data_IF_373207294197
#
_entry.id   IF_373207294197
#
_cell.length_a   1.000
_cell.length_b   1.000
_cell.length_c   1.000
_cell.angle_alpha   90.00
_cell.angle_beta   90.00
_cell.angle_gamma   90.00
#
_symmetry.space_group_name_H-M   'P 1'
#
loop_
_entity.id
_entity.type
_entity.pdbx_description
1 polymer ?
#
# COMPACT_ATOMS: atom_id res chain seq x y z
N UNK A 1 6.76 -24.03 -3.80
CA UNK A 1 6.42 -22.49 -2.87
C UNK A 1 6.01 -21.51 -3.82
N UNK A 2 5.31 -20.70 -3.63
CA UNK A 2 4.48 -19.87 -4.25
C UNK A 2 4.28 -18.19 -3.70
N UNK A 3 5.08 -17.53 -3.20
CA UNK A 3 4.43 -16.09 -2.24
C UNK A 3 3.34 -15.41 -2.71
N UNK A 4 2.60 -15.21 -1.80
CA UNK A 4 1.71 -14.09 -1.82
C UNK A 4 2.07 -12.83 -1.25
N UNK A 5 1.97 -11.84 -1.86
CA UNK A 5 2.29 -10.65 -0.89
C UNK A 5 1.41 -9.80 -1.32
N UNK A 6 0.68 -9.30 0.02
CA UNK A 6 -0.72 -8.36 0.46
C UNK A 6 0.14 -6.80 0.75
N UNK A 7 0.02 -6.55 -0.36
CA UNK A 7 0.64 -4.79 -0.06
C UNK A 7 -0.66 -3.47 -0.33
N UNK A 8 -0.49 -3.31 1.12
CA UNK A 8 -2.08 -2.00 1.05
C UNK A 8 -0.70 -0.45 0.56
N UNK A 9 -1.32 0.02 0.12
CA UNK A 9 -1.59 1.96 0.32
C UNK A 9 -1.90 2.89 0.95
N UNK A 10 -1.38 3.67 2.25
CA UNK A 10 -2.32 4.48 2.85
C UNK A 10 -1.78 5.78 2.22
N UNK A 11 -2.45 6.40 2.43
CA UNK A 11 -2.22 8.08 1.47
C UNK A 11 -3.27 9.13 1.40
N UNK A 12 -3.00 10.05 3.01
CA UNK A 12 -4.10 11.13 2.76
C UNK A 12 -3.29 12.55 2.72
N UNK A 13 -3.95 13.29 1.63
CA UNK A 13 -3.08 14.38 1.34
C UNK A 13 -3.84 15.40 2.03
N UNK A 14 -3.58 16.51 2.45
CA UNK A 14 -3.87 18.13 3.17
C UNK A 14 -4.47 18.66 1.77
N UNK A 15 -5.97 19.05 1.87
CA UNK A 15 -6.84 19.64 1.62
C UNK A 15 -6.41 21.32 2.08
N UNK A 16 -6.69 21.91 0.82
CA UNK A 16 -6.39 23.16 0.66
C UNK A 16 -7.76 24.11 0.55
N UNK A 17 -7.69 25.18 1.43
CA UNK A 17 -8.72 26.08 1.78
C UNK A 17 -9.42 26.38 0.39
N UNK A 18 -10.81 26.79 0.14
CA UNK A 18 -11.19 27.64 -0.71
C UNK A 18 -10.35 28.90 -0.82
N UNK A 19 -9.71 29.39 -1.79
CA UNK A 19 -9.64 30.91 -1.75
C UNK A 19 -10.23 31.79 -2.50
N UNK A 20 -10.32 32.95 -1.90
CA UNK A 20 -11.20 33.97 -2.75
C UNK A 20 -10.25 35.26 -3.76
N UNK A 21 -10.53 35.63 -4.51
CA UNK A 21 -9.88 36.59 -4.81
C UNK A 21 -9.76 37.64 -3.95
N UNK A 22 -10.64 37.67 -2.70
CA UNK A 22 -10.52 39.07 -2.03
C UNK A 22 -10.03 38.71 -0.67
N UNK A 23 -9.56 37.20 -0.95
CA UNK A 23 -8.54 36.71 0.48
C UNK A 23 -6.40 37.61 0.10
N UNK A 24 -6.62 38.00 -1.17
CA UNK A 24 -5.09 38.14 -1.21
C UNK A 24 -4.70 39.36 -0.89
N UNK A 25 -3.51 39.32 -0.50
CA UNK A 25 -3.26 40.50 0.53
C UNK A 25 -3.89 41.33 2.11
N UNK A 26 -5.33 40.65 2.11
CA UNK A 26 -5.55 40.51 3.32
C UNK A 26 -5.69 39.59 4.34
N UNK A 27 -4.42 38.79 4.56
CA UNK A 27 -3.79 37.83 5.84
C UNK A 27 -3.01 38.32 6.84
N UNK A 28 -2.97 38.83 7.85
CA UNK A 28 -2.25 39.02 8.45
C UNK A 28 -1.34 37.91 9.31
N UNK A 29 -0.53 37.81 8.81
CA UNK A 29 0.89 36.76 9.46
C UNK A 29 0.47 35.27 8.18
N UNK A 30 1.21 34.29 8.90
CA UNK A 30 1.83 33.23 8.04
C UNK A 30 0.39 32.73 7.66
N UNK A 31 0.14 32.47 6.63
CA UNK A 31 -0.97 32.10 5.70
C UNK A 31 -1.39 30.64 5.51
N UNK A 32 -2.19 30.06 6.79
CA UNK A 32 -2.31 28.64 6.48
C UNK A 32 -3.29 27.73 5.05
N UNK A 33 -2.24 27.25 4.18
CA UNK A 33 -3.07 27.21 3.07
C UNK A 33 -4.14 26.19 3.25
N UNK A 34 -3.90 25.35 4.63
CA UNK A 34 -4.64 23.85 4.39
C UNK A 34 -6.10 24.03 5.03
N UNK A 35 -6.81 23.46 5.05
CA UNK A 35 -7.95 23.09 5.83
C UNK A 35 -8.07 22.03 6.95
N UNK A 36 -7.47 22.46 8.11
CA UNK A 36 -7.06 21.66 8.93
C UNK A 36 -8.28 20.83 9.14
N UNK A 37 -9.77 21.75 9.62
CA UNK A 37 -10.80 21.18 10.05
C UNK A 37 -11.49 19.94 9.28
N UNK A 38 -11.45 20.40 7.47
CA UNK A 38 -11.76 19.55 7.28
C UNK A 38 -10.80 18.33 6.52
N UNK A 39 -9.43 17.87 6.70
CA UNK A 39 -8.77 17.56 7.04
C UNK A 39 -8.72 16.36 7.71
N UNK A 40 -9.10 17.18 9.09
CA UNK A 40 -9.13 16.17 10.40
C UNK A 40 -10.30 15.41 9.99
N UNK A 41 -11.09 15.97 9.65
CA UNK A 41 -12.78 15.71 10.21
C UNK A 41 -12.79 14.05 8.62
N UNK A 42 -11.95 14.26 7.64
CA UNK A 42 -11.75 13.27 6.85
C UNK A 42 -11.37 12.11 7.43
N UNK A 43 -9.84 12.36 7.87
CA UNK A 43 -9.02 11.45 8.64
C UNK A 43 -9.71 10.68 9.20
N UNK A 44 -10.62 11.43 10.52
CA UNK A 44 -11.21 10.59 11.46
C UNK A 44 -12.39 9.77 11.18
N UNK A 45 -13.04 10.28 9.75
CA UNK A 45 -13.91 9.12 9.33
C UNK A 45 -13.59 8.05 8.88
N UNK A 46 -12.21 7.87 8.25
CA UNK A 46 -11.90 6.92 7.41
C UNK A 46 -11.13 5.89 8.18
N UNK A 47 -10.78 6.90 9.67
CA UNK A 47 -9.51 6.21 10.54
C UNK A 47 -10.83 5.16 11.20
N UNK A 48 -11.59 5.77 11.88
CA UNK A 48 -12.67 4.67 12.11
C UNK A 48 -13.73 3.90 11.71
N UNK A 49 -13.79 3.52 10.45
CA UNK A 49 -14.29 3.15 9.34
C UNK A 49 -12.99 2.07 8.70
N UNK A 50 -11.88 2.24 8.37
CA UNK A 50 -10.80 1.27 7.80
C UNK A 50 -9.54 1.79 8.65
N UNK A 51 -8.90 2.59 8.63
CA UNK A 51 -7.68 2.42 8.84
C UNK A 51 -7.48 1.57 10.77
N UNK A 52 -7.97 2.00 11.49
CA UNK A 52 -8.26 1.35 13.08
C UNK A 52 -8.42 -0.53 13.10
N UNK A 53 -9.75 -1.17 12.61
CA UNK A 53 -9.92 -1.77 12.35
C UNK A 53 -9.15 -2.63 11.70
N UNK A 54 -8.96 -2.18 10.14
CA UNK A 54 -8.08 -3.08 9.47
C UNK A 54 -6.37 -3.06 9.90
N UNK A 55 -5.54 -2.21 10.90
CA UNK A 55 -4.40 -2.76 11.95
C UNK A 55 -4.56 -3.31 12.60
N UNK A 56 -5.65 -3.15 13.59
CA UNK A 56 -6.49 -4.14 14.36
C UNK A 56 -6.58 -5.98 13.57
N UNK A 57 -7.14 -6.16 12.73
CA UNK A 57 -6.93 -7.42 12.01
C UNK A 57 -5.25 -7.91 11.81
N UNK A 58 -4.83 -6.91 11.02
CA UNK A 58 -3.58 -7.30 10.52
C UNK A 58 -2.95 -7.53 11.56
N UNK A 59 -3.06 -6.78 12.55
CA UNK A 59 -1.88 -7.74 14.09
C UNK A 59 -2.40 -8.81 14.42
N UNK A 60 -3.79 -8.93 14.63
CA UNK A 60 -4.42 -10.20 15.14
C UNK A 60 -4.65 -11.40 14.18
N UNK A 61 -4.30 -11.01 13.07
CA UNK A 61 -3.83 -12.11 12.06
C UNK A 61 -2.45 -12.82 12.37
N UNK A 62 -1.53 -11.74 12.26
CA UNK A 62 0.12 -12.19 12.56
C UNK A 62 0.32 -13.16 13.54
N UNK A 63 -0.17 -13.08 14.78
CA UNK A 63 -0.73 -13.53 15.86
C UNK A 63 -0.79 -14.97 15.52
N UNK A 64 -2.58 -14.83 15.06
CA UNK A 64 -3.02 -16.15 15.15
C UNK A 64 -2.62 -17.19 14.14
N UNK A 65 -1.62 -16.64 13.04
CA UNK A 65 -1.40 -17.20 12.10
C UNK A 65 0.66 -17.16 12.52
N UNK A 66 0.68 -17.03 13.52
CA UNK A 66 2.39 -17.53 14.18
C UNK A 66 3.46 -17.00 13.12
N UNK A 67 3.22 -15.76 12.72
CA UNK A 67 4.10 -15.42 11.48
C UNK A 67 4.14 -15.79 10.01
N UNK A 68 3.11 -16.90 9.63
CA UNK A 68 3.08 -17.73 8.38
C UNK A 68 2.19 -16.55 7.71
N UNK A 69 1.45 -15.62 8.12
CA UNK A 69 1.07 -14.70 7.80
C UNK A 69 2.05 -13.39 7.69
N UNK A 70 2.38 -12.74 6.19
CA UNK A 70 3.24 -11.20 6.31
C UNK A 70 2.48 -10.55 4.99
N UNK A 71 2.39 -9.32 5.09
CA UNK A 71 1.98 -8.43 4.64
C UNK A 71 3.22 -7.26 4.24
N UNK A 72 2.38 -6.23 3.35
CA UNK A 72 3.32 -4.94 3.19
C UNK A 72 2.43 -3.42 3.42
N UNK A 73 2.95 -2.75 4.12
CA UNK A 73 2.37 -1.50 3.98
C UNK A 73 3.27 -0.06 3.55
N UNK A 74 2.43 0.62 2.44
CA UNK A 74 3.13 2.09 2.42
C UNK A 74 2.23 2.79 2.68
N UNK A 75 3.09 3.46 3.54
CA UNK A 75 2.56 4.70 4.52
C UNK A 75 3.04 6.28 3.83
N UNK A 76 2.36 6.90 3.31
CA UNK A 76 3.04 8.47 3.04
C UNK A 76 3.54 9.22 4.47
N UNK A 77 4.35 10.12 3.72
CA UNK A 77 4.93 11.14 4.84
C UNK A 77 3.54 12.14 5.67
N UNK A 78 2.90 12.53 4.46
CA UNK A 78 1.44 13.10 4.64
C UNK A 78 0.78 12.25 5.59
N UNK A 79 0.42 10.69 5.65
CA UNK A 79 -0.47 10.17 6.26
C UNK A 79 0.32 10.13 7.92
N UNK A 80 1.66 10.17 7.47
CA UNK A 80 2.59 9.80 8.98
C UNK A 80 1.92 11.13 9.56
N UNK A 81 2.09 12.46 9.42
CA UNK A 81 1.62 13.43 9.84
C UNK A 81 0.50 14.04 10.16
N UNK A 82 -0.60 13.34 9.44
CA UNK A 82 -1.93 13.43 9.73
C UNK A 82 -2.42 12.36 11.27
N UNK A 83 -1.56 11.30 11.10
CA UNK A 83 -1.95 10.38 12.05
C UNK A 83 -1.24 10.76 13.45
N UNK A 84 0.00 11.47 13.27
CA UNK A 84 0.57 12.05 14.92
C UNK A 84 -0.56 13.20 15.24
N UNK A 85 -1.19 14.14 14.19
CA UNK A 85 -2.00 14.87 14.71
C UNK A 85 -2.92 14.99 15.38
N UNK A 86 -3.83 14.05 14.63
CA UNK A 86 -5.40 13.81 14.71
C UNK A 86 -5.52 12.20 15.52
N UNK A 87 -4.48 11.40 14.70
CA UNK A 87 -5.04 9.88 15.03
C UNK A 87 -3.99 9.22 15.88
N UNK A 88 -2.92 9.05 16.51
CA UNK A 88 -2.25 8.75 17.27
C UNK A 88 -2.20 7.11 17.66
N UNK A 89 -3.65 6.92 17.69
CA UNK A 89 -3.74 5.67 17.80
C UNK A 89 -3.22 4.31 16.34
N UNK A 90 -3.29 4.96 15.70
CA UNK A 90 -2.74 4.10 14.02
C UNK A 90 -1.48 4.14 14.38
N UNK A 91 -0.52 5.37 14.45
CA UNK A 91 0.92 5.32 14.92
C UNK A 91 1.36 4.32 15.87
N UNK A 92 0.55 4.15 16.88
CA UNK A 92 0.96 2.84 17.75
C UNK A 92 0.74 2.02 17.21
N UNK A 93 -0.46 1.34 16.47
CA UNK A 93 -0.45 0.18 16.25
C UNK A 93 0.30 -0.03 15.31
N UNK A 94 0.96 1.10 13.74
CA UNK A 94 2.13 0.26 12.84
C UNK A 94 3.37 0.50 13.65
N UNK A 95 3.79 0.78 14.57
CA UNK A 95 4.88 0.28 15.50
C UNK A 95 4.99 -1.14 16.29
N UNK A 96 3.34 -0.95 16.77
CA UNK A 96 3.33 -3.01 16.88
C UNK A 96 3.48 -3.95 16.01
N UNK A 97 2.48 -3.55 14.70
CA UNK A 97 2.89 -4.29 13.49
C UNK A 97 4.23 -4.36 13.24
N UNK A 98 4.93 -3.46 12.71
CA UNK A 98 6.87 -3.08 12.85
C UNK A 98 7.57 -3.63 14.04
N UNK A 99 7.49 -3.92 15.36
CA UNK A 99 7.65 -4.95 16.18
C UNK A 99 7.56 -6.11 16.51
N UNK A 100 6.82 -6.81 15.19
CA UNK A 100 6.39 -8.31 14.94
C UNK A 100 7.31 -8.91 14.26
N UNK A 101 7.74 -7.97 13.24
CA UNK A 101 8.49 -8.37 12.33
C UNK A 101 7.95 -9.30 11.14
N UNK A 102 6.99 -9.58 10.83
CA UNK A 102 6.11 -10.38 10.27
C UNK A 102 5.41 -9.38 8.94
N UNK A 103 6.06 -8.34 8.74
CA UNK A 103 5.56 -7.22 7.72
C UNK A 103 6.23 -6.54 7.55
N UNK A 104 6.41 -6.16 5.86
CA UNK A 104 7.60 -5.47 5.61
C UNK A 104 6.70 -3.84 5.78
N UNK A 105 7.56 -2.22 5.82
CA UNK A 105 7.02 -1.27 5.08
C UNK A 105 7.77 -1.18 4.42
N UNK A 106 7.02 -0.07 2.88
CA UNK A 106 8.26 0.32 1.62
C UNK A 106 8.09 1.78 1.95
N UNK A 107 9.35 1.84 1.41
CA UNK A 107 9.35 3.51 0.65
C UNK A 107 8.42 3.92 -0.05
N UNK A 108 8.64 5.30 -0.14
CA UNK A 108 8.06 6.33 -1.02
C UNK A 108 8.09 7.71 -0.95
N UNK A 109 7.73 8.17 -1.94
CA UNK A 109 8.24 10.18 -1.83
C UNK A 109 7.57 10.26 -0.84
N UNK A 110 8.18 11.71 0.18
CA UNK A 110 7.24 12.29 1.31
C UNK A 110 5.87 12.28 0.74
N UNK A 111 5.48 13.43 0.13
CA UNK A 111 4.47 13.72 -0.38
C UNK A 111 3.32 13.13 -1.31
N UNK A 112 3.80 11.71 -1.55
CA UNK A 112 3.38 11.23 -2.40
C UNK A 112 3.44 11.83 -3.61
N UNK A 113 3.95 12.34 -4.23
CA UNK A 113 4.42 13.22 -5.41
C UNK A 113 5.09 12.52 -6.59
N UNK A 114 4.46 13.16 -7.78
CA UNK A 114 4.97 12.79 -9.14
C UNK A 114 6.43 13.30 -9.43
N UNK A 115 7.49 13.77 -8.41
CA UNK A 115 9.05 14.41 -8.55
C UNK A 115 9.66 13.17 -9.30
N UNK A 116 9.54 12.11 -9.61
CA UNK A 116 10.10 11.36 -10.05
C UNK A 116 10.19 11.48 -11.71
N UNK A 117 9.29 12.06 -12.24
CA UNK A 117 8.89 12.44 -13.49
C UNK A 117 9.61 14.20 -13.83
N UNK A 118 9.76 14.71 -12.99
CA UNK A 118 10.28 16.00 -13.21
C UNK A 118 11.83 16.31 -12.73
N UNK A 119 12.19 15.85 -11.47
CA UNK A 119 13.14 16.14 -11.04
C UNK A 119 14.10 14.99 -10.04
N UNK A 120 15.27 14.88 -10.31
CA UNK A 120 15.99 13.38 -9.83
C UNK A 120 16.02 13.93 -8.57
N UNK A 121 16.50 15.05 -8.31
CA UNK A 121 17.39 16.02 -6.83
C UNK A 121 15.85 15.88 -5.85
N UNK A 122 14.49 16.61 -6.63
CA UNK A 122 13.31 16.71 -5.69
C UNK A 122 13.10 15.24 -5.60
N UNK A 123 13.42 14.20 -6.35
CA UNK A 123 12.87 13.01 -6.04
C UNK A 123 13.30 12.37 -4.95
N UNK A 124 15.07 12.37 -4.73
CA UNK A 124 15.86 12.19 -3.78
C UNK A 124 15.43 12.61 -2.50
N UNK A 125 15.43 13.69 -2.57
CA UNK A 125 15.03 14.43 -1.35
C UNK A 125 13.96 14.16 -0.61
N UNK A 126 12.54 14.09 -1.39
CA UNK A 126 11.47 13.12 -0.64
C UNK A 126 11.56 11.74 -0.58
N UNK A 127 12.59 11.07 -1.02
CA UNK A 127 12.60 9.60 -0.66
C UNK A 127 13.09 9.74 0.84
N UNK A 128 13.86 10.58 1.06
CA UNK A 128 15.01 10.34 2.22
C UNK A 128 14.49 11.09 2.90
N UNK A 129 13.57 12.16 3.13
CA UNK A 129 12.50 12.71 4.17
C UNK A 129 11.85 11.57 4.24
N UNK A 130 11.19 10.40 3.76
CA UNK A 130 9.94 10.30 3.72
C UNK A 130 10.55 8.37 4.70
N UNK A 131 11.80 7.86 4.30
CA UNK A 131 12.38 6.98 5.06
C UNK A 131 13.19 7.80 6.74
N UNK A 132 13.61 9.33 6.59
CA UNK A 132 13.96 9.94 8.02
C UNK A 132 12.35 9.49 8.87
N UNK A 133 11.27 10.13 7.87
CA UNK A 133 10.03 9.83 8.67
C UNK A 133 9.58 8.71 9.62
N UNK A 134 9.69 7.58 8.78
CA UNK A 134 9.44 6.59 8.95
C UNK A 134 10.33 6.10 10.05
N UNK A 135 11.77 6.17 10.32
CA UNK A 135 12.58 5.74 10.95
C UNK A 135 12.20 6.17 12.24
N UNK A 136 11.39 7.75 12.83
CA UNK A 136 11.46 8.56 13.39
C UNK A 136 10.10 7.98 14.20
N UNK A 137 9.48 8.04 13.33
CA UNK A 137 7.67 7.88 13.51
C UNK A 137 7.54 6.21 13.70
N UNK A 138 7.61 5.63 13.85
CA UNK A 138 7.63 4.26 13.09
C UNK A 138 8.58 2.99 14.00
N UNK A 139 9.86 3.68 14.04
CA UNK A 139 11.46 3.00 14.03
C UNK A 139 11.77 2.11 13.36
N UNK A 140 11.45 1.88 11.36
CA UNK A 140 11.46 1.35 10.97
C UNK A 140 12.04 1.47 9.78
N UNK A 141 13.30 1.30 9.04
CA UNK A 141 13.95 1.63 7.70
C UNK A 141 13.72 1.11 6.36
N UNK A 142 13.06 1.35 5.61
CA UNK A 142 12.49 0.80 4.41
C UNK A 142 13.88 0.20 3.49
N UNK A 143 13.59 -1.04 2.87
CA UNK A 143 14.14 -1.98 1.84
C UNK A 143 13.84 -2.33 0.58
N UNK A 144 12.79 -1.88 0.44
CA UNK A 144 11.61 -2.09 -0.72
C UNK A 144 11.49 -0.84 -1.17
N UNK A 145 11.08 -0.06 -2.48
CA UNK A 145 10.56 0.70 -2.89
C UNK A 145 9.20 1.03 -3.80
N UNK A 146 8.04 1.86 -3.53
CA UNK A 146 7.14 1.97 -4.37
C UNK A 146 7.53 3.31 -4.64
N UNK A 147 7.01 3.70 -5.97
CA UNK A 147 6.89 5.04 -7.03
C UNK A 147 5.66 5.42 -6.53
N UNK A 148 5.20 6.73 -6.99
CA UNK A 148 4.27 7.19 -6.68
C UNK A 148 3.12 6.62 -7.54
N UNK A 149 1.69 6.33 -7.68
CA UNK A 149 1.12 5.17 -8.61
C UNK A 149 1.33 4.40 -9.22
N UNK A 150 2.37 3.66 -8.56
CA UNK A 150 3.10 2.40 -9.52
C UNK A 150 4.20 2.90 -10.74
N UNK A 151 4.39 4.09 -10.85
CA UNK A 151 5.03 4.61 -12.16
C UNK A 151 6.22 3.68 -12.20
N UNK A 152 6.53 3.13 -13.63
CA UNK A 152 7.72 2.63 -13.14
C UNK A 152 8.22 3.31 -14.85
N UNK A 153 9.56 3.51 -14.93
CA UNK A 153 10.78 3.61 -15.64
C UNK A 153 11.76 2.76 -15.48
N UNK A 154 12.83 2.43 -16.38
CA UNK A 154 13.82 1.98 -16.17
C UNK A 154 14.91 2.54 -15.07
N UNK A 155 14.63 4.11 -15.46
CA UNK A 155 15.35 5.21 -15.12
C UNK A 155 15.16 5.50 -13.67
N UNK A 156 13.94 5.60 -13.33
CA UNK A 156 13.32 5.35 -12.16
C UNK A 156 13.58 4.12 -11.28
N UNK A 157 13.91 3.20 -11.69
CA UNK A 157 14.29 1.30 -10.78
C UNK A 157 15.47 1.46 -10.51
N UNK A 158 16.94 2.48 -11.69
CA UNK A 158 18.04 2.86 -11.30
C UNK A 158 18.27 3.82 -10.48
N UNK A 159 17.47 4.78 -10.48
CA UNK A 159 17.11 5.74 -9.06
C UNK A 159 17.04 4.88 -8.12
N UNK A 160 16.22 3.94 -7.40
CA UNK A 160 15.59 3.38 -6.45
C UNK A 160 16.83 2.37 -6.38
N UNK A 161 17.49 1.89 -7.47
CA UNK A 161 18.45 0.80 -6.64
C UNK A 161 19.85 1.59 -6.67
N UNK A 162 19.85 2.55 -6.84
CA UNK A 162 21.65 4.03 -6.51
C UNK A 162 20.81 4.47 -4.77
N UNK A 163 19.89 4.27 -4.50
CA UNK A 163 19.46 5.13 -3.14
C UNK A 163 19.81 3.30 -2.11
N UNK A 164 20.07 2.41 -2.64
CA UNK A 164 19.99 1.07 -1.81
C UNK A 164 18.77 -0.19 -1.51
N UNK A 165 18.12 0.44 -2.44
CA UNK A 165 16.42 0.22 -2.21
C UNK A 165 16.75 -1.54 -3.17
N UNK A 166 16.38 -2.58 -3.04
CA UNK A 166 16.52 -4.53 -3.35
C UNK A 166 15.26 -4.62 -4.00
N UNK A 167 14.00 -4.20 -3.82
CA UNK A 167 12.67 -4.15 -4.87
C UNK A 167 12.05 -2.88 -5.18
N UNK A 168 11.28 -2.90 -6.28
CA UNK A 168 10.49 -1.87 -6.87
C UNK A 168 9.34 -2.06 -7.10
N UNK A 169 8.30 -1.80 -7.26
CA UNK A 169 6.53 -1.89 -6.86
C UNK A 169 6.60 -1.65 -8.60
N UNK A 170 5.88 -2.18 -9.46
CA UNK A 170 5.25 -1.61 -10.62
C UNK A 170 3.65 -2.39 -11.08
N UNK A 171 3.18 -1.56 -12.35
CA UNK A 171 1.94 -2.11 -12.57
C UNK A 171 2.09 -3.34 -13.49
N UNK A 172 1.37 -4.56 -13.42
CA UNK A 172 1.27 -5.95 -14.09
C UNK A 172 0.46 -5.75 -15.26
N UNK A 173 0.37 -4.26 -16.23
CA UNK A 173 -0.84 -4.19 -17.29
C UNK A 173 -0.14 -4.81 -18.17
N UNK A 174 -0.69 -5.79 -18.83
CA UNK A 174 -0.57 -6.52 -20.43
C UNK A 174 0.23 -5.73 -21.29
N UNK A 175 -0.25 -4.59 -21.62
CA UNK A 175 0.60 -3.56 -22.39
C UNK A 175 1.93 -3.73 -22.13
N UNK A 176 2.65 -3.41 -20.90
CA UNK A 176 3.45 -3.67 -20.80
C UNK A 176 4.52 -5.32 -20.57
N UNK A 177 3.86 -6.27 -20.14
CA UNK A 177 4.20 -7.42 -20.39
C UNK A 177 4.20 -8.17 -21.32
N UNK A 178 3.31 -7.83 -22.29
CA UNK A 178 3.12 -8.90 -23.66
C UNK A 178 3.12 -10.37 -22.95
N UNK A 179 3.93 -11.31 -23.44
CA UNK A 179 3.83 -12.51 -23.34
C UNK A 179 4.05 -13.34 -21.74
N UNK A 180 4.28 -12.24 -21.24
CA UNK A 180 5.05 -12.45 -19.68
C UNK A 180 4.00 -12.19 -18.67
N UNK A 181 4.44 -12.78 -17.66
CA UNK A 181 3.41 -12.92 -16.37
C UNK A 181 3.48 -12.14 -14.91
N UNK A 182 2.49 -11.19 -14.37
CA UNK A 182 2.85 -10.52 -13.80
C UNK A 182 3.65 -11.54 -11.83
N UNK A 183 3.27 -12.69 -12.03
CA UNK A 183 3.52 -13.61 -11.15
C UNK A 183 4.70 -14.29 -11.04
N UNK A 184 5.96 -13.22 -11.61
CA UNK A 184 7.09 -13.42 -11.74
C UNK A 184 7.79 -12.29 -11.42
N UNK A 185 8.89 -12.19 -10.55
CA UNK A 185 10.12 -11.35 -10.46
C UNK A 185 10.54 -11.24 -11.20
N UNK A 186 10.46 -9.57 -11.92
CA UNK A 186 11.40 -9.25 -12.94
C UNK A 186 12.98 -8.48 -12.53
N UNK A 187 13.69 -8.47 -13.45
CA UNK A 187 15.41 -7.72 -12.99
C UNK A 187 15.34 -6.13 -14.24
N UNK A 188 15.11 -4.68 -13.35
CA UNK A 188 15.12 -3.86 -14.21
C UNK A 188 16.58 -3.98 -15.05
N UNK A 189 16.06 -2.94 -16.13
CA UNK A 189 17.10 -3.71 -17.66
C UNK A 189 18.39 -2.99 -17.31
N UNK A 190 18.16 -1.66 -16.54
CA UNK A 190 19.79 -0.62 -16.23
C UNK A 190 20.50 -0.74 -14.57
N UNK A 191 19.49 -1.77 -14.32
CA UNK A 191 20.33 -2.35 -12.61
C UNK A 191 19.52 -3.76 -12.14
N UNK A 192 20.19 -4.61 -13.21
CA UNK A 192 19.81 -6.14 -12.35
C UNK A 192 19.65 -6.69 -10.73
N UNK A 193 20.27 -5.72 -10.08
CA UNK A 193 20.35 -6.26 -8.48
C UNK A 193 18.60 -5.92 -8.17
N UNK A 194 18.30 -4.65 -9.06
CA UNK A 194 16.50 -4.31 -8.33
C UNK A 194 15.64 -5.50 -8.89
N UNK A 195 14.79 -5.90 -8.06
CA UNK A 195 13.97 -6.75 -8.53
C UNK A 195 12.38 -5.86 -8.74
N UNK A 196 11.93 -6.29 -9.98
CA UNK A 196 10.46 -5.53 -10.28
C UNK A 196 9.60 -6.78 -9.90
N UNK A 197 8.59 -6.13 -8.76
CA UNK A 197 7.43 -6.63 -8.09
C UNK A 197 5.95 -6.22 -8.67
N UNK A 198 5.58 -7.27 -9.64
CA UNK A 198 4.44 -6.57 -10.57
C UNK A 198 3.42 -6.70 -9.74
N UNK A 199 1.93 -5.67 -9.37
CA UNK A 199 0.93 -6.39 -9.45
C UNK A 199 0.29 -7.24 -10.15
N UNK A 200 -0.67 -8.15 -9.76
CA UNK A 200 -1.68 -8.72 -10.30
C UNK A 200 -3.22 -7.80 -10.43
N UNK A 201 -2.74 -7.01 -11.12
CA UNK A 201 -4.08 -6.41 -11.64
C UNK A 201 -5.44 -6.73 -11.09
N UNK A 202 -5.66 -8.42 -12.07
CA UNK A 202 -6.89 -8.96 -12.08
C UNK A 202 -7.13 -9.27 -10.57
N UNK A 203 -6.69 -9.94 -9.94
CA UNK A 203 -6.92 -10.31 -8.58
C UNK A 203 -6.89 -9.48 -7.87
N UNK A 204 -6.24 -8.47 -7.71
CA UNK A 204 -6.30 -7.26 -6.68
C UNK A 204 -7.07 -6.34 -7.11
N UNK A 205 -7.65 -6.20 -8.44
CA UNK A 205 -9.27 -5.28 -8.63
C UNK A 205 -10.72 -5.91 -8.27
N UNK A 206 -10.41 -7.05 -8.40
CA UNK A 206 -11.54 -8.24 -7.59
C UNK A 206 -11.56 -7.95 -6.13
N UNK A 207 -10.99 -7.98 -5.57
CA UNK A 207 -10.81 -7.51 -3.82
C UNK A 207 -10.93 -6.26 -3.64
N UNK A 208 -10.21 -5.45 -4.66
CA UNK A 208 -10.76 -3.38 -4.49
C UNK A 208 -12.18 -3.09 -4.66
N UNK A 209 -12.24 -3.62 -5.88
CA UNK A 209 -13.57 -2.88 -6.98
C UNK A 209 -14.73 -3.69 -7.05
N UNK A 210 -14.45 -5.22 -7.31
CA UNK A 210 -15.45 -6.05 -7.53
C UNK A 210 -16.00 -6.85 -6.58
N UNK A 211 -15.94 -7.09 -5.13
CA UNK A 211 -15.60 -7.83 -4.21
C UNK A 211 -17.47 -7.61 -3.29
N UNK A 212 -17.94 -6.00 -3.34
CA UNK A 212 -19.20 -5.98 -3.49
C UNK A 212 -20.26 -5.98 -4.02
N UNK A 213 -19.87 -6.17 -5.52
CA UNK A 213 -20.51 -6.00 -7.20
C UNK A 213 -21.15 -7.30 -7.51
N UNK A 214 -22.68 -7.11 -6.55
CA UNK A 214 -23.21 -8.14 -7.18
C UNK A 214 -23.90 -8.56 -8.30
N UNK A 215 -23.26 -8.06 -9.19
CA UNK A 215 -24.52 -8.34 -11.09
C UNK A 215 -22.61 -8.68 -11.05
N UNK A 216 -21.47 -8.79 -10.65
CA UNK A 216 -20.27 -9.42 -11.00
C UNK A 216 -20.20 -10.86 -11.13
N UNK A 217 -20.06 -11.29 -12.10
CA UNK A 217 -19.77 -12.83 -12.27
C UNK A 217 -19.27 -14.02 -11.13
N UNK A 218 -18.63 -13.67 -10.60
CA UNK A 218 -17.65 -14.22 -9.56
C UNK A 218 -18.49 -13.72 -8.05
N UNK A 219 -19.21 -13.03 -8.00
CA UNK A 219 -20.34 -12.60 -6.80
C UNK A 219 -20.62 -13.55 -5.86
N UNK A 220 -20.54 -14.08 -5.02
CA UNK A 220 -20.00 -13.27 -3.85
C UNK A 220 -18.61 -13.54 -4.05
N UNK A 221 -17.51 -13.02 -3.14
CA UNK A 221 -15.99 -13.30 -3.40
C UNK A 221 -15.84 -13.77 -2.25
N UNK A 222 -15.64 -15.37 -1.70
CA UNK A 222 -15.18 -16.02 -1.00
C UNK A 222 -13.78 -15.86 -0.58
N UNK A 223 -13.31 -16.03 0.63
CA UNK A 223 -12.00 -16.71 1.48
C UNK A 223 -11.53 -17.74 0.00
N UNK A 224 -12.36 -19.05 0.19
CA UNK A 224 -11.96 -20.15 -0.44
C UNK A 224 -12.10 -20.42 -1.89
N UNK A 225 -13.11 -19.21 -2.18
CA UNK A 225 -13.04 -18.77 -3.54
C UNK A 225 -11.55 -18.39 -4.57
N UNK A 226 -11.60 -17.44 -3.52
CA UNK A 226 -10.10 -16.49 -3.86
C UNK A 226 -8.91 -17.36 -3.84
N UNK A 227 -8.99 -18.18 -2.32
CA UNK A 227 -7.70 -18.78 -2.57
C UNK A 227 -7.45 -20.18 -3.69
N UNK A 228 -8.41 -20.69 -3.75
CA UNK A 228 -8.47 -21.78 -5.35
C UNK A 228 -7.91 -20.77 -6.43
N UNK A 229 -8.17 -19.50 -6.67
CA UNK A 229 -7.83 -18.86 -7.62
C UNK A 229 -6.16 -18.33 -7.78
N UNK A 230 -5.61 -18.07 -6.14
CA UNK A 230 -4.87 -17.94 -5.90
C UNK A 230 -3.72 -19.72 -6.15
N UNK A 231 -4.27 -20.50 -5.55
CA UNK A 231 -3.52 -21.71 -5.60
C UNK A 231 -3.63 -22.36 -7.44
N UNK A 232 -4.09 -21.90 -8.54
CA UNK A 232 -3.49 -21.99 -9.50
C UNK A 232 -2.70 -21.01 -10.29
N UNK A 233 -2.02 -20.51 -9.14
CA UNK A 233 -0.25 -19.97 -9.96
C UNK A 233 0.32 -20.95 -9.21
N UNK A 234 0.31 -21.48 -7.98
CA UNK A 234 1.22 -22.73 -8.21
C UNK A 234 1.85 -24.05 -9.54
N UNK A 235 3.21 -23.51 -9.66
CA UNK A 235 3.48 -24.02 -11.04
C UNK A 235 3.54 -23.58 -12.29
N UNK A 236 2.96 -22.09 -12.27
CA UNK A 236 2.69 -21.13 -13.11
C UNK A 236 3.14 -19.84 -12.64
N UNK A 237 3.79 -19.41 -11.52
CA UNK A 237 4.37 -18.59 -10.83
C UNK A 237 4.55 -18.49 -9.79
N UNK A 238 5.64 -18.00 -9.11
CA UNK A 238 6.75 -17.53 -7.83
C UNK A 238 6.11 -16.88 -7.37
N UNK A 239 5.27 -15.76 -7.63
CA UNK A 239 4.68 -14.99 -6.55
C UNK A 239 3.25 -14.58 -7.08
N UNK A 240 2.39 -14.02 -6.23
CA UNK A 240 1.22 -13.40 -6.56
C UNK A 240 1.39 -12.06 -5.28
N UNK A 241 1.42 -10.80 -6.29
CA UNK A 241 1.50 -9.49 -5.73
C UNK A 241 0.18 -8.91 -5.77
N UNK A 242 -1.09 -8.84 -4.74
CA UNK A 242 -1.89 -8.01 -4.53
C UNK A 242 -1.80 -6.83 -4.33
N UNK A 243 -1.95 -5.83 -4.87
CA UNK A 243 -1.57 -4.44 -4.88
C UNK A 243 -2.71 -3.60 -4.35
N UNK A 244 -2.88 -3.27 -3.16
CA UNK A 244 -4.50 -2.56 -2.97
C UNK A 244 -4.11 -1.06 -2.42
N UNK A 245 -5.10 -0.26 -1.83
CA UNK A 245 -5.55 0.78 -0.99
C UNK A 245 -5.95 0.55 0.15
N UNK A 246 -5.28 0.50 1.23
CA UNK A 246 -5.37 0.48 2.38
C UNK A 246 -7.55 0.85 2.55
N UNK A 247 -7.96 1.85 2.11
CA UNK A 247 -9.13 2.11 2.12
C UNK A 247 -10.39 1.18 1.50
N UNK A 248 -9.52 0.34 0.23
CA UNK A 248 -10.47 -1.10 0.13
C UNK A 248 -10.97 -1.90 1.44
N UNK A 249 -10.31 -1.70 2.61
CA UNK A 249 -10.83 -2.53 3.67
C UNK A 249 -11.62 -1.24 4.56
N UNK A 250 -12.68 -1.17 4.23
CA UNK A 250 -13.71 -0.55 5.35
C UNK A 250 -13.96 0.92 4.61
N UNK A 251 -13.76 1.29 3.73
CA UNK A 251 -14.19 3.08 3.41
C UNK A 251 -14.53 2.39 1.62
N UNK A 252 -13.93 1.58 0.82
CA UNK A 252 -14.20 1.22 -0.71
C UNK A 252 -15.23 -0.17 -0.34
N UNK A 253 -14.76 -0.90 0.33
CA UNK A 253 -15.43 -2.39 0.52
C UNK A 253 -16.25 -1.59 1.92
N UNK A 254 -17.10 -1.66 2.15
CA UNK A 254 -17.67 -1.21 3.48
C UNK A 254 -17.78 -2.85 4.28
N UNK A 255 -17.98 -2.64 5.31
CA UNK A 255 -17.66 -3.81 6.51
C UNK A 255 -19.02 -4.25 6.32
N UNK A 256 -20.08 -4.54 6.08
CA UNK A 256 -21.47 -5.02 5.80
C UNK A 256 -21.56 -5.70 4.67
N UNK A 257 -20.47 -5.24 3.21
CA UNK A 257 -20.21 -6.23 2.51
C UNK A 257 -19.43 -7.50 2.86
N UNK A 258 -18.80 -7.60 4.44
CA UNK A 258 -18.36 -9.09 4.72
C UNK A 258 -16.88 -8.73 4.40
N UNK A 259 -16.12 -7.84 3.78
CA UNK A 259 -14.64 -7.86 3.28
C UNK A 259 -13.30 -8.03 4.65
N UNK A 260 -14.43 -7.84 5.68
CA UNK A 260 -13.17 -7.86 6.68
C UNK A 260 -13.09 -9.08 7.47
N UNK A 261 -14.36 -10.09 7.41
CA UNK A 261 -14.23 -11.51 7.25
C UNK A 261 -13.67 -12.06 6.48
N UNK A 262 -13.91 -12.12 5.76
CA UNK A 262 -13.36 -12.49 3.78
C UNK A 262 -11.52 -11.99 4.08
N UNK A 263 -11.24 -11.22 4.85
CA UNK A 263 -9.93 -10.90 4.91
C UNK A 263 -9.15 -11.81 6.37
N UNK A 264 -9.73 -11.71 7.82
CA UNK A 264 -9.84 -12.69 8.57
C UNK A 264 -9.80 -14.16 8.02
N UNK A 265 -10.40 -14.77 7.05
CA UNK A 265 -10.33 -15.88 6.84
C UNK A 265 -9.33 -16.40 5.86
N UNK A 266 -8.85 -15.14 5.02
CA UNK A 266 -8.29 -15.53 4.18
C UNK A 266 -6.49 -16.43 3.87
N UNK A 267 -6.32 -15.83 5.53
CA UNK A 267 -4.26 -16.42 5.66
C UNK A 267 -4.90 -18.02 5.60
N UNK A 268 -6.10 -18.37 6.39
CA UNK A 268 -6.60 -20.11 6.86
C UNK A 268 -6.85 -20.38 5.29
N UNK A 269 -7.31 -19.92 4.88
CA UNK A 269 -7.70 -20.48 3.13
C UNK A 269 -6.76 -20.60 2.24
N UNK A 270 -5.55 -19.70 2.40
CA UNK A 270 -4.22 -19.94 1.47
C UNK A 270 -3.30 -20.69 2.25
N UNK A 271 -3.18 -20.60 3.06
CA UNK A 271 -2.14 -21.51 3.51
C UNK A 271 -2.92 -23.64 4.13
N UNK A 272 -3.87 -23.54 3.17
CA UNK A 272 -3.91 -24.94 3.05
C UNK A 272 -3.36 -25.68 1.95
N UNK A 273 -2.90 -24.99 1.00
CA UNK A 273 -2.15 -25.36 -0.22
C UNK A 273 -0.68 -26.07 0.17
N UNK A 274 -0.13 -26.91 0.09
CA UNK A 274 1.30 -26.36 0.45
C UNK A 274 2.37 -25.90 -0.10
N UNK A 275 2.21 -25.89 -0.94
CA UNK A 275 2.82 -24.42 -2.10
C UNK A 275 3.08 -23.20 -1.66
N UNK A 276 1.95 -22.68 -0.64
CA UNK A 276 2.10 -21.78 0.12
C UNK A 276 1.84 -21.57 1.40
N UNK A 277 2.56 -22.62 2.14
CA UNK A 277 2.80 -22.86 3.55
C UNK A 277 4.12 -22.22 3.62
#
# INVERSE_FOLDING_TARGET
MTSICLYFEIHQPFRIKPFHFFDIGNIDGPYDYFDQDRNRSILNKVSAKSYRPATDLLLDLVHRHSGDFRFTLSVSGLALEQFQMWDPYIVDNLKRLAETGHEEFLADTYYHSLSSLYSEREFREQVYMHIRAMQKVIGYTPHSFRNTELIYSNHIAWLAASMGFQSILMEGADRVLGWRSPNFPYQAKYNPEIKCMLKNYSLSDDIAFRFGEKNWREWPLTADKFSRWAHEIAGNGTVLNLFMDFETLGEHQWADTGIFDFLESLPGSLLRHPDFS
#
